data_IF_115520218256
#
_entry.id   IF_115520218256
#
_cell.length_a   1.000
_cell.length_b   1.000
_cell.length_c   1.000
_cell.angle_alpha   90.00
_cell.angle_beta   90.00
_cell.angle_gamma   90.00
#
_symmetry.space_group_name_H-M   'P 1'
#
loop_
_entity.id
_entity.type
_entity.pdbx_description
1 polymer ?
#
# COMPACT_ATOMS: atom_id res chain seq x y z
N UNK A 1 13.29 -5.75 -0.36
CA UNK A 1 13.04 -4.74 -0.31
C UNK A 1 11.21 -4.34 0.43
N UNK A 2 11.12 -3.16 1.28
CA UNK A 2 9.95 -3.18 1.89
C UNK A 2 8.80 -2.75 0.75
N UNK A 3 8.18 -3.38 0.92
CA UNK A 3 6.50 -2.62 0.52
C UNK A 3 6.05 -1.78 0.76
N UNK A 4 6.15 -0.46 0.24
CA UNK A 4 5.77 0.77 0.28
C UNK A 4 4.48 1.02 0.02
N UNK A 5 3.71 1.43 1.17
CA UNK A 5 2.48 1.88 0.47
C UNK A 5 2.12 3.61 0.43
N UNK A 6 1.66 4.13 -0.23
CA UNK A 6 0.81 5.58 -0.82
C UNK A 6 -0.07 5.73 -0.62
N UNK A 7 -0.41 7.28 -0.09
CA UNK A 7 -1.82 7.87 0.07
C UNK A 7 -1.92 8.38 -1.71
N UNK A 8 -3.24 8.29 -2.52
CA UNK A 8 -3.14 9.07 -3.59
C UNK A 8 -4.60 9.76 -3.80
N UNK A 9 -4.88 10.25 -4.92
CA UNK A 9 -6.14 10.96 -5.36
C UNK A 9 -5.89 11.60 -6.89
N UNK A 10 -6.83 11.71 -7.39
CA UNK A 10 -6.47 12.41 -8.40
C UNK A 10 -6.88 13.93 -8.56
N UNK A 11 -6.47 14.68 -9.62
CA UNK A 11 -6.07 16.05 -9.65
C UNK A 11 -7.43 16.86 -9.24
N UNK A 12 -8.25 16.30 -10.39
CA UNK A 12 -9.69 16.85 -10.16
C UNK A 12 -10.46 16.60 -8.56
N UNK A 13 -9.93 15.54 -8.35
CA UNK A 13 -10.67 15.63 -6.34
C UNK A 13 -10.00 15.94 -6.01
N UNK A 14 -8.77 16.86 -5.94
CA UNK A 14 -7.97 17.58 -5.24
C UNK A 14 -8.40 19.06 -5.56
N UNK A 15 -8.59 19.51 -6.58
CA UNK A 15 -9.01 20.66 -7.31
C UNK A 15 -10.39 20.98 -6.28
N UNK A 16 -11.66 20.39 -6.83
CA UNK A 16 -12.91 20.25 -6.09
C UNK A 16 -12.74 20.23 -4.35
N UNK A 17 -11.66 19.77 -3.75
CA UNK A 17 -12.13 19.23 -2.29
C UNK A 17 -11.23 19.39 -1.47
N UNK A 18 -9.79 20.51 -2.06
CA UNK A 18 -8.61 20.96 -1.84
C UNK A 18 -7.74 20.15 -1.58
N UNK A 19 -6.53 20.42 -1.25
CA UNK A 19 -5.42 19.35 -1.08
C UNK A 19 -4.98 19.09 0.64
N UNK A 20 -4.75 18.39 1.01
CA UNK A 20 -4.05 18.26 2.59
C UNK A 20 -2.70 17.96 2.82
N UNK A 21 -2.50 19.24 3.64
CA UNK A 21 -1.12 19.44 4.16
C UNK A 21 -0.58 18.59 5.22
N UNK A 22 -1.63 18.27 5.68
CA UNK A 22 -1.35 17.06 6.80
C UNK A 22 -2.13 15.99 7.12
N UNK A 23 -1.30 14.97 8.06
CA UNK A 23 -2.55 14.16 8.35
C UNK A 23 -4.03 14.35 8.55
N UNK A 24 -4.00 15.22 9.43
CA UNK A 24 -5.23 15.48 10.56
C UNK A 24 -6.13 16.10 9.04
N UNK A 25 -5.78 16.54 7.84
CA UNK A 25 -6.69 17.23 7.20
C UNK A 25 -7.60 16.06 6.56
N UNK A 26 -6.56 14.87 6.16
CA UNK A 26 -7.46 13.82 5.71
C UNK A 26 -8.91 13.54 6.17
N UNK A 27 -9.27 13.92 7.75
CA UNK A 27 -10.64 13.85 8.10
C UNK A 27 -11.43 14.73 7.39
N UNK A 28 -11.30 15.53 7.03
CA UNK A 28 -12.50 16.29 5.62
C UNK A 28 -12.54 15.63 4.32
N UNK A 29 -11.87 14.45 4.00
CA UNK A 29 -11.75 13.45 2.83
C UNK A 29 -12.25 12.93 2.95
N UNK A 30 -12.75 12.39 1.48
CA UNK A 30 -13.40 10.85 1.43
C UNK A 30 -12.42 9.72 1.30
N UNK A 31 -11.71 9.37 2.20
CA UNK A 31 -10.99 8.19 2.32
C UNK A 31 -10.67 6.99 1.98
N UNK A 32 -10.98 6.09 0.82
CA UNK A 32 -10.44 4.86 0.96
C UNK A 32 -9.80 3.98 0.98
N UNK A 33 -10.47 3.48 2.20
CA UNK A 33 -9.57 2.22 3.03
C UNK A 33 -9.57 1.10 2.49
N UNK A 34 -8.71 -0.28 2.86
CA UNK A 34 -8.50 -1.56 3.03
C UNK A 34 -9.97 -2.20 3.41
N UNK A 35 -10.18 -1.66 4.69
CA UNK A 35 -11.71 -2.46 4.92
C UNK A 35 -12.15 -3.43 5.52
N UNK A 36 -10.90 -4.51 5.81
CA UNK A 36 -10.76 -5.72 6.17
C UNK A 36 -11.17 -5.83 7.69
N UNK A 37 -10.55 -4.77 8.52
CA UNK A 37 -10.65 -4.25 9.62
C UNK A 37 -11.18 -2.75 10.26
N UNK A 38 -11.59 -2.51 11.06
CA UNK A 38 -12.02 -1.39 11.76
C UNK A 38 -10.90 -0.34 11.52
N UNK A 39 -9.66 -1.18 11.75
CA UNK A 39 -8.40 -0.41 12.10
C UNK A 39 -8.08 -0.03 10.79
N UNK A 40 -8.10 -0.61 9.56
CA UNK A 40 -7.75 -0.16 8.18
C UNK A 40 -8.42 1.62 8.01
N UNK A 41 -9.08 1.75 8.61
CA UNK A 41 -9.72 3.31 8.50
C UNK A 41 -8.25 3.89 9.80
N UNK A 42 -7.48 3.96 10.26
CA UNK A 42 -6.88 4.21 11.14
C UNK A 42 -5.40 4.00 10.54
N UNK A 43 -5.43 5.63 9.75
CA UNK A 43 -3.98 6.07 9.02
C UNK A 43 -3.31 6.41 9.69
N UNK A 44 -1.80 5.85 9.58
CA UNK A 44 -0.24 6.26 10.21
C UNK A 44 0.54 6.70 9.80
N UNK A 45 1.14 7.70 10.08
CA UNK A 45 1.85 8.63 9.03
C UNK A 45 3.03 8.63 10.22
N UNK A 46 4.48 8.80 9.17
CA UNK A 46 6.11 9.24 9.97
C UNK A 46 6.28 10.15 9.02
N UNK A 47 7.12 11.52 9.73
CA UNK A 47 7.71 12.58 9.39
C UNK A 47 8.85 13.22 10.68
N UNK A 48 10.05 12.48 9.77
CA UNK A 48 11.15 13.54 10.45
C UNK A 48 11.41 12.89 12.29
N UNK A 49 10.75 11.67 12.49
CA UNK A 49 10.74 11.13 13.93
C UNK A 49 9.44 11.22 14.46
N UNK A 50 8.55 12.16 13.94
CA UNK A 50 7.03 12.44 14.45
C UNK A 50 6.53 11.35 13.72
N UNK A 51 5.22 10.63 14.80
CA UNK A 51 4.37 9.62 14.14
C UNK A 51 2.94 10.39 14.38
N UNK A 52 1.99 10.13 13.32
CA UNK A 52 0.58 10.69 13.59
C UNK A 52 -0.45 9.67 13.46
N UNK A 53 -1.04 9.54 13.51
CA UNK A 53 -2.51 8.39 13.60
C UNK A 53 -3.37 9.43 13.18
N UNK A 54 -4.54 9.36 12.45
CA UNK A 54 -5.62 9.94 11.77
C UNK A 54 -6.45 8.56 12.35
N UNK A 55 -7.95 8.79 12.69
CA UNK A 55 -9.56 7.74 12.31
C UNK A 55 -9.56 8.98 10.45
N UNK A 56 -9.38 8.11 9.51
CA UNK A 56 -10.48 8.49 8.23
C UNK A 56 -11.52 8.08 8.04
N UNK A 57 -12.43 8.69 7.14
CA UNK A 57 -13.83 8.30 7.03
C UNK A 57 -14.10 8.40 5.63
N UNK A 58 -14.94 7.22 5.13
CA UNK A 58 -15.00 7.47 3.51
C UNK A 58 -16.55 6.83 3.35
N UNK A 59 -16.88 6.63 2.32
CA UNK A 59 -18.31 6.06 1.83
C UNK A 59 -17.93 4.76 1.04
N UNK A 60 -16.67 4.24 0.59
CA UNK A 60 -16.36 3.26 -0.17
C UNK A 60 -14.84 2.69 0.76
N UNK A 61 -15.25 1.70 0.89
CA UNK A 61 -13.44 1.06 1.34
C UNK A 61 -13.72 -0.57 0.56
N UNK A 62 -12.51 -0.98 0.05
CA UNK A 62 -12.22 -1.85 -0.85
C UNK A 62 -10.71 -2.95 -0.48
N UNK A 63 -11.25 -4.10 -0.18
CA UNK A 63 -9.77 -5.04 0.18
C UNK A 63 -8.92 -5.44 -0.75
N UNK A 64 -9.46 -4.80 -2.11
CA UNK A 64 -8.56 -5.53 -3.70
C UNK A 64 -8.22 -4.08 -3.79
N UNK A 65 -6.59 -4.29 -4.41
CA UNK A 65 -5.73 -2.72 -4.62
C UNK A 65 -6.53 -2.09 -5.84
N UNK A 66 -6.73 -3.13 -7.06
CA UNK A 66 -7.05 -2.63 -8.46
C UNK A 66 -8.33 -2.01 -8.10
N UNK A 67 -9.22 -2.33 -7.12
CA UNK A 67 -10.79 -1.63 -7.32
C UNK A 67 -10.28 -0.46 -6.68
N UNK A 68 -9.58 0.16 -5.20
CA UNK A 68 -9.28 0.98 -5.02
C UNK A 68 -8.55 2.10 -5.28
N UNK A 69 -7.41 2.05 -6.55
CA UNK A 69 -7.15 2.21 -7.80
C UNK A 69 -8.23 2.78 -8.68
N UNK A 70 -9.44 2.10 -9.21
CA UNK A 70 -10.09 2.60 -9.71
C UNK A 70 -11.06 3.75 -9.13
N UNK A 71 -11.33 3.19 -8.06
CA UNK A 71 -12.04 4.40 -7.30
C UNK A 71 -11.09 5.81 -7.23
N UNK A 72 -10.36 5.60 -6.83
CA UNK A 72 -9.34 6.99 -7.08
C UNK A 72 -9.76 7.57 -8.40
N UNK A 73 -9.18 6.95 -9.54
CA UNK A 73 -9.52 7.33 -11.11
C UNK A 73 -10.75 7.95 -11.36
N UNK A 74 -11.66 6.90 -10.51
CA UNK A 74 -13.14 7.82 -10.73
C UNK A 74 -12.92 8.97 -9.61
N UNK A 75 -12.62 10.01 -8.86
CA UNK A 75 -12.82 10.67 -8.15
C UNK A 75 -13.30 10.63 -7.00
N UNK A 76 -13.31 9.18 -6.41
CA UNK A 76 -14.55 8.88 -5.31
C UNK A 76 -13.54 9.68 -3.94
N UNK A 77 -12.60 9.74 -4.14
CA UNK A 77 -11.57 10.02 -2.85
C UNK A 77 -9.76 10.06 -2.61
N UNK A 78 -9.56 9.82 -1.67
CA UNK A 78 -8.01 9.45 -1.41
C UNK A 78 -7.81 8.08 -0.90
N UNK A 79 -7.10 7.40 -2.18
CA UNK A 79 -6.82 6.03 -1.58
C UNK A 79 -5.89 5.46 -1.04
N UNK A 80 -5.55 4.57 -0.27
CA UNK A 80 -4.55 3.76 0.54
C UNK A 80 -3.98 2.36 -0.65
N UNK A 81 -3.11 2.89 -1.00
CA UNK A 81 -2.12 1.67 -2.31
C UNK A 81 -1.31 1.13 -1.58
N UNK A 82 -0.75 0.04 -2.48
CA UNK A 82 0.59 -0.34 -2.55
C UNK A 82 1.51 0.40 -3.32
N UNK A 83 2.67 0.92 -3.44
CA UNK A 83 3.10 1.79 -4.40
C UNK A 83 3.03 0.78 -5.50
N UNK A 84 3.62 -0.24 -5.92
CA UNK A 84 3.68 -1.41 -6.99
C UNK A 84 2.00 -1.33 -7.69
N UNK A 85 0.86 -1.13 -6.64
CA UNK A 85 -0.11 -1.19 -7.83
C UNK A 85 0.04 0.08 -8.47
N UNK A 86 0.33 1.65 -7.46
CA UNK A 86 0.40 3.30 -8.07
C UNK A 86 1.00 2.99 -8.92
N UNK A 87 1.88 2.75 -9.28
CA UNK A 87 3.62 2.97 -9.89
C UNK A 87 3.14 3.87 -11.31
N UNK A 88 2.05 3.11 -12.11
CA UNK A 88 2.02 2.95 -13.57
C UNK A 88 0.87 4.17 -13.50
N UNK A 89 0.13 4.46 -12.61
CA UNK A 89 -0.43 5.29 -12.47
C UNK A 89 0.00 7.35 -12.42
N UNK A 90 0.85 7.03 -11.11
CA UNK A 90 1.99 7.98 -10.94
C UNK A 90 2.24 8.31 -12.07
N UNK A 91 3.04 7.85 -12.72
CA UNK A 91 3.88 8.00 -13.93
C UNK A 91 3.10 8.39 -15.00
N UNK A 92 1.87 7.94 -15.11
CA UNK A 92 1.22 8.64 -16.00
C UNK A 92 0.91 9.97 -15.93
N UNK A 93 0.65 10.35 -14.83
CA UNK A 93 -0.16 11.87 -14.07
C UNK A 93 -2.02 11.21 -13.77
N UNK A 94 -2.32 10.12 -14.29
CA UNK A 94 -3.44 9.54 -13.59
C UNK A 94 -4.15 10.29 -12.55
N UNK A 95 -2.88 9.57 -11.55
CA UNK A 95 -3.41 9.97 -9.86
C UNK A 95 -1.92 11.15 -9.50
N UNK A 96 -1.72 11.16 -8.28
CA UNK A 96 -1.03 12.46 -7.72
C UNK A 96 -0.71 12.02 -6.12
N UNK A 97 0.31 11.41 -5.96
CA UNK A 97 0.54 11.45 -4.49
C UNK A 97 0.09 12.66 -3.48
N UNK A 98 -0.57 11.83 -2.24
CA UNK A 98 -0.71 12.85 -1.45
C UNK A 98 -0.23 12.60 0.08
N UNK A 99 0.01 13.83 0.29
CA UNK A 99 1.22 13.96 1.54
C UNK A 99 2.43 13.52 1.11
N UNK A 100 3.00 13.90 0.61
CA UNK A 100 4.82 13.06 -0.01
C UNK A 100 5.41 13.22 0.99
N UNK A 101 5.52 14.08 2.10
CA UNK A 101 6.65 14.47 2.58
C UNK A 101 6.41 13.62 4.02
N UNK A 102 5.34 12.15 4.14
CA UNK A 102 4.84 11.69 5.02
C UNK A 102 5.40 9.62 4.26
N UNK A 103 5.80 9.65 5.45
CA UNK A 103 5.44 8.31 4.82
C UNK A 103 4.43 7.39 5.32
N UNK A 104 3.60 6.54 4.95
CA UNK A 104 2.40 6.39 4.60
C UNK A 104 2.67 4.95 5.98
N UNK A 105 1.86 4.35 6.74
CA UNK A 105 2.20 3.23 7.14
C UNK A 105 1.22 2.42 7.43
N UNK A 106 0.99 0.82 6.92
CA UNK A 106 0.04 0.27 6.84
C UNK A 106 0.53 -0.94 7.42
N UNK A 107 -0.39 -1.40 8.36
CA UNK A 107 -0.34 -2.48 8.29
C UNK A 107 0.16 -4.14 7.32
N UNK A 108 -0.19 -3.67 5.92
CA UNK A 108 0.71 -4.68 4.82
C UNK A 108 1.78 -4.03 4.34
N UNK A 109 2.56 -3.04 5.02
CA UNK A 109 3.74 -2.32 4.82
C UNK A 109 5.22 -3.60 4.79
N UNK A 110 6.04 -3.40 4.68
CA UNK A 110 6.90 -4.98 5.08
C UNK A 110 8.00 -5.22 4.02
N UNK A 111 7.87 -6.89 4.36
CA UNK A 111 8.82 -7.43 3.24
C UNK A 111 8.09 -8.14 2.94
N UNK A 112 8.55 -8.64 1.44
CA UNK A 112 7.48 -9.70 0.94
C UNK A 112 8.17 -11.04 1.31
N UNK A 113 7.17 -12.04 1.44
CA UNK A 113 7.84 -13.26 2.09
C UNK A 113 7.38 -14.58 0.75
N UNK A 114 7.81 -15.57 0.73
CA UNK A 114 7.38 -16.97 0.21
C UNK A 114 7.16 -18.22 1.44
N UNK A 115 6.66 -18.34 1.47
CA UNK A 115 5.93 -19.42 2.81
C UNK A 115 5.63 -20.82 1.99
N UNK A 116 5.84 -22.07 2.25
CA UNK A 116 5.50 -23.34 1.98
C UNK A 116 5.53 -23.85 2.91
N UNK A 117 4.67 -25.20 3.03
CA UNK A 117 4.89 -25.86 4.34
C UNK A 117 5.96 -26.54 4.19
N UNK A 118 6.48 -26.63 5.59
CA UNK A 118 7.72 -27.33 5.75
C UNK A 118 7.59 -29.19 6.15
N UNK A 119 7.45 -29.73 4.93
CA UNK A 119 7.91 -30.76 4.54
C UNK A 119 8.59 -31.59 4.15
N UNK A 120 8.85 -32.57 5.13
CA UNK A 120 10.33 -33.32 4.52
C UNK A 120 10.96 -33.39 3.43
N UNK A 121 10.01 -33.35 2.50
CA UNK A 121 10.33 -33.42 0.85
C UNK A 121 9.96 -32.61 0.25
N UNK A 122 10.95 -31.64 -0.20
CA UNK A 122 10.17 -30.45 -1.18
C UNK A 122 10.57 -30.99 -2.44
N UNK A 123 9.24 -31.03 -3.46
CA UNK A 123 9.29 -31.55 -4.80
C UNK A 123 9.90 -30.62 -5.65
N UNK A 124 10.43 -31.12 -6.71
CA UNK A 124 11.65 -29.94 -7.84
C UNK A 124 11.10 -29.46 -8.24
N UNK A 125 9.66 -29.23 -8.79
CA UNK A 125 9.07 -28.40 -9.41
C UNK A 125 8.61 -27.05 -8.58
N UNK A 126 8.59 -27.12 -7.22
CA UNK A 126 8.80 -25.78 -6.00
C UNK A 126 9.64 -25.15 -5.74
N UNK A 127 10.67 -26.09 -5.69
CA UNK A 127 12.11 -25.51 -5.74
C UNK A 127 12.59 -24.56 -7.03
N UNK A 128 12.13 -24.96 -7.90
CA UNK A 128 12.57 -24.30 -8.96
C UNK A 128 11.83 -23.04 -9.35
N UNK A 129 10.42 -23.17 -8.87
CA UNK A 129 9.41 -21.54 -8.61
C UNK A 129 10.03 -20.45 -7.64
N UNK A 130 10.47 -21.20 -6.52
CA UNK A 130 11.59 -20.54 -5.85
C UNK A 130 12.83 -19.93 -6.13
N UNK A 131 13.23 -20.59 -6.98
CA UNK A 131 14.94 -20.07 -7.36
C UNK A 131 13.87 -18.58 -8.58
N UNK A 132 13.56 -19.23 -9.74
CA UNK A 132 13.24 -18.44 -10.65
C UNK A 132 11.81 -17.30 -9.59
N UNK A 133 11.21 -16.86 -9.40
CA UNK A 133 10.60 -16.21 -8.09
C UNK A 133 12.18 -15.46 -7.68
N UNK A 134 12.79 -15.88 -6.42
CA UNK A 134 14.08 -14.98 -6.37
C UNK A 134 15.10 -14.68 -7.35
N UNK A 135 15.27 -15.09 -8.20
CA UNK A 135 15.97 -14.57 -9.15
C UNK A 135 15.13 -13.06 -9.80
N UNK A 136 14.12 -13.20 -9.88
CA UNK A 136 12.92 -12.24 -11.16
C UNK A 136 12.50 -11.42 -9.84
N UNK A 137 12.38 -11.69 -8.88
CA UNK A 137 11.76 -10.47 -8.02
C UNK A 137 13.13 -9.80 -7.25
N UNK A 138 13.54 -8.62 -7.20
CA UNK A 138 14.31 -7.92 -6.72
C UNK A 138 14.28 -7.84 -5.03
N UNK A 139 12.73 -7.87 -4.91
CA UNK A 139 12.43 -7.62 -3.48
C UNK A 139 12.51 -8.87 -2.66
N UNK A 140 12.82 -9.87 -2.85
CA UNK A 140 12.50 -11.63 -2.41
C UNK A 140 14.19 -11.78 -2.00
N UNK A 141 15.33 -11.08 -2.81
CA UNK A 141 16.98 -11.32 -2.82
C UNK A 141 17.49 -10.88 -1.70
N UNK A 142 16.49 -10.24 -0.94
CA UNK A 142 17.16 -9.38 0.63
C UNK A 142 17.31 -9.54 1.80
N UNK A 143 16.59 -11.16 1.93
CA UNK A 143 16.21 -11.98 3.02
C UNK A 143 16.71 -13.49 2.92
N UNK A 144 17.96 -13.83 3.09
CA UNK A 144 18.48 -15.27 3.20
C UNK A 144 18.27 -15.15 4.58
N UNK A 145 18.11 -16.54 5.16
CA UNK A 145 18.23 -17.38 6.77
C UNK A 145 16.77 -17.45 7.37
N UNK A 146 15.99 -18.58 8.03
CA UNK A 146 16.53 -19.58 8.02
C UNK A 146 14.82 -20.28 7.89
N UNK A 147 14.50 -21.54 7.92
CA UNK A 147 13.22 -22.38 8.34
C UNK A 147 13.06 -22.27 9.36
N UNK A 148 11.91 -21.87 9.90
CA UNK A 148 11.36 -22.13 11.40
C UNK A 148 11.64 -23.23 11.79
N UNK A 149 12.63 -23.69 12.62
CA UNK A 149 12.32 -25.35 13.71
C UNK A 149 11.52 -25.53 13.82
#
# INVERSE_FOLDING_TARGET
MPIRHVICATEAYLQKHGTPYTPQDLRAHSCISLGETPADARWKFRREGKTETVQTYGRYAANHTAVRLDAVRQHLGIGSLPLFTAREALANGDIVQVLPEWEFISSYSGDLWLLWAGDKHMPARMRAMIDYLSETVPALNAGSTEPAK
#
